data_IF_933149175196
#
_entry.id   IF_933149175196
#
_cell.length_a   1.000
_cell.length_b   1.000
_cell.length_c   1.000
_cell.angle_alpha   90.00
_cell.angle_beta   90.00
_cell.angle_gamma   90.00
#
_symmetry.space_group_name_H-M   'P 1'
#
loop_
_entity.id
_entity.type
_entity.pdbx_description
1 polymer ?
#
# COMPACT_ATOMS: atom_id res chain seq x y z
N UNK A 1 12.01 17.60 -2.89
CA UNK A 1 12.34 17.12 -4.53
C UNK A 1 13.47 15.99 -4.42
N UNK A 2 13.39 15.16 -5.50
CA UNK A 2 14.31 13.80 -5.16
C UNK A 2 14.39 13.47 -6.85
N UNK A 3 15.19 13.36 -7.27
CA UNK A 3 15.81 13.06 -8.44
C UNK A 3 16.18 11.50 -8.35
N UNK A 4 15.48 11.00 -9.48
CA UNK A 4 16.22 9.27 -10.09
C UNK A 4 16.42 9.81 -11.16
N UNK A 5 17.50 8.69 -11.66
CA UNK A 5 17.23 9.01 -13.82
C UNK A 5 17.24 9.82 -14.21
N UNK A 6 17.48 11.48 -13.49
CA UNK A 6 16.50 12.64 -14.33
C UNK A 6 15.78 13.07 -13.96
N UNK A 7 14.66 12.93 -13.83
CA UNK A 7 13.06 12.72 -13.62
C UNK A 7 13.47 12.98 -12.32
N UNK A 8 12.31 14.12 -11.54
CA UNK A 8 12.26 14.72 -10.50
C UNK A 8 10.62 14.07 -9.71
N UNK A 9 11.12 13.74 -8.60
CA UNK A 9 9.85 13.33 -8.00
C UNK A 9 9.34 14.07 -6.75
N UNK A 10 8.39 14.18 -6.28
CA UNK A 10 7.63 15.08 -5.51
C UNK A 10 6.90 14.54 -4.45
N UNK A 11 6.64 15.01 -3.47
CA UNK A 11 5.12 14.50 -2.65
C UNK A 11 4.20 15.09 -3.04
N UNK A 12 2.95 14.41 -2.73
CA UNK A 12 1.80 15.00 -3.13
C UNK A 12 1.28 16.88 -2.66
N UNK A 13 2.08 16.61 -1.36
CA UNK A 13 1.74 18.12 -0.72
C UNK A 13 3.14 18.67 -0.61
N UNK A 14 3.53 20.25 -0.49
CA UNK A 14 4.84 20.95 -0.19
C UNK A 14 5.10 20.65 1.10
N UNK A 15 6.00 20.59 1.84
CA UNK A 15 6.59 20.60 3.20
C UNK A 15 7.95 20.95 3.12
N UNK A 16 8.50 21.28 3.84
CA UNK A 16 9.95 21.78 4.48
C UNK A 16 10.61 20.44 4.32
N UNK A 17 12.20 20.61 4.55
CA UNK A 17 12.79 18.94 4.48
C UNK A 17 12.54 18.86 6.01
N UNK A 18 12.10 17.29 6.41
CA UNK A 18 11.73 16.03 7.62
C UNK A 18 12.84 15.20 7.48
N UNK A 19 12.53 15.38 8.92
CA UNK A 19 12.76 13.50 9.16
C UNK A 19 12.12 12.68 9.55
N UNK A 20 11.87 11.81 8.90
CA UNK A 20 10.57 10.92 8.80
C UNK A 20 10.96 8.89 9.23
N UNK A 21 10.12 8.45 10.11
CA UNK A 21 10.43 7.04 10.03
C UNK A 21 9.51 6.74 9.16
N UNK A 22 9.68 5.21 8.92
CA UNK A 22 8.95 4.69 8.02
C UNK A 22 7.66 4.48 8.30
N UNK A 23 6.86 4.85 9.37
CA UNK A 23 5.55 5.15 9.74
C UNK A 23 5.26 6.52 9.60
N UNK A 24 5.75 7.58 9.84
CA UNK A 24 5.32 8.93 9.17
C UNK A 24 5.82 9.13 7.26
N UNK A 25 6.22 8.09 6.53
CA UNK A 25 6.48 8.00 5.42
C UNK A 25 4.65 7.24 5.00
N UNK A 26 4.71 6.38 5.56
CA UNK A 26 3.14 5.54 4.64
C UNK A 26 2.31 6.42 5.51
N UNK A 27 2.34 6.92 6.54
CA UNK A 27 0.87 7.65 7.55
C UNK A 27 0.76 9.30 6.06
N UNK A 28 1.90 9.48 6.03
CA UNK A 28 1.88 10.62 4.69
C UNK A 28 1.56 10.67 3.51
N UNK A 29 1.62 9.13 3.19
CA UNK A 29 2.24 8.68 1.80
C UNK A 29 2.94 9.33 1.31
N UNK A 30 4.46 9.48 1.39
CA UNK A 30 5.67 9.98 1.11
C UNK A 30 6.09 9.54 -0.36
N UNK A 31 5.80 10.14 -1.37
CA UNK A 31 6.50 9.66 -2.60
C UNK A 31 7.84 9.56 -2.82
N UNK A 32 8.61 10.76 -2.12
CA UNK A 32 9.76 10.78 -1.95
C UNK A 32 10.90 9.44 -0.78
N UNK A 33 9.74 9.22 0.54
CA UNK A 33 10.28 8.21 0.89
C UNK A 33 10.39 6.91 0.83
N UNK A 34 9.35 6.89 0.23
CA UNK A 34 8.84 5.29 -0.62
C UNK A 34 9.76 5.20 -1.48
N UNK A 35 10.30 6.08 -1.97
CA UNK A 35 11.46 6.10 -3.61
C UNK A 35 12.40 5.48 -2.77
N UNK A 36 12.80 6.08 -1.82
CA UNK A 36 14.35 6.01 -0.98
C UNK A 36 14.38 4.42 -0.23
N UNK A 37 13.35 4.00 0.36
CA UNK A 37 13.07 2.57 1.01
C UNK A 37 13.50 1.61 -0.25
N UNK A 38 12.28 2.02 -1.85
CA UNK A 38 12.66 1.13 -2.39
C UNK A 38 13.71 1.40 -2.79
N UNK A 39 14.97 2.11 -3.13
CA UNK A 39 15.97 2.16 -3.93
C UNK A 39 17.11 1.26 -2.61
N UNK A 40 16.65 1.37 -1.35
CA UNK A 40 17.53 0.93 -0.69
C UNK A 40 17.19 -1.46 -0.26
N UNK A 41 16.14 -1.23 -0.77
CA UNK A 41 15.50 -2.65 -0.98
C UNK A 41 16.32 -2.68 -2.41
N UNK A 42 16.12 -2.36 -2.78
CA UNK A 42 16.32 -2.90 -4.41
C UNK A 42 15.69 -3.59 -5.05
N UNK A 43 15.58 -3.64 -6.66
CA UNK A 43 14.42 -4.12 -7.46
C UNK A 43 14.52 -5.65 -7.65
N UNK A 44 15.33 -6.57 -6.87
CA UNK A 44 15.47 -8.23 -7.03
C UNK A 44 14.70 -7.99 -6.35
N UNK A 45 14.40 -7.84 -4.40
CA UNK A 45 13.58 -7.96 -3.67
C UNK A 45 11.94 -7.38 -3.83
N UNK A 46 12.48 -6.38 -3.95
CA UNK A 46 11.02 -5.65 -4.39
C UNK A 46 10.47 -6.49 -4.99
N UNK A 47 10.63 -6.84 -6.61
CA UNK A 47 9.83 -7.61 -7.34
C UNK A 47 9.50 -8.56 -6.95
N UNK A 48 10.48 -9.68 -5.92
CA UNK A 48 10.15 -10.75 -5.45
C UNK A 48 9.12 -10.79 -4.12
N UNK A 49 8.60 -9.98 -3.25
CA UNK A 49 7.94 -9.26 -2.47
C UNK A 49 6.43 -9.06 -3.20
N UNK A 50 6.51 -8.59 -4.61
CA UNK A 50 5.54 -8.09 -5.01
C UNK A 50 5.04 -9.13 -5.78
N UNK A 51 5.64 -10.22 -5.65
CA UNK A 51 5.03 -11.84 -7.08
C UNK A 51 4.94 -12.29 -5.33
N UNK A 52 5.27 -12.40 -3.95
CA UNK A 52 5.12 -12.80 -3.18
C UNK A 52 3.78 -12.89 -2.48
N UNK A 53 3.20 -11.32 -2.54
CA UNK A 53 2.13 -10.59 -1.98
C UNK A 53 0.79 -11.43 -3.44
N UNK A 54 1.03 -12.60 -4.51
CA UNK A 54 0.27 -12.47 -5.52
C UNK A 54 0.11 -11.45 -6.62
N UNK A 55 0.56 -10.12 -6.69
CA UNK A 55 0.32 -9.63 -7.75
C UNK A 55 1.27 -10.26 -8.90
N UNK A 56 0.61 -9.59 -10.03
CA UNK A 56 1.22 -9.92 -11.41
C UNK A 56 0.56 -11.54 -11.90
N UNK A 57 -0.11 -12.37 -10.87
CA UNK A 57 -0.65 -13.85 -11.25
C UNK A 57 -1.81 -13.94 -10.93
N UNK A 58 -2.51 -14.40 -11.95
CA UNK A 58 -4.21 -14.77 -11.11
C UNK A 58 -4.22 -15.63 -9.92
N UNK A 59 -4.94 -15.03 -9.57
CA UNK A 59 -5.65 -15.44 -7.88
C UNK A 59 -6.50 -17.08 -7.80
N UNK A 60 -6.34 -17.41 -9.08
CA UNK A 60 -7.15 -18.37 -9.39
C UNK A 60 -8.52 -18.53 -8.04
N UNK A 61 -9.32 -17.37 -8.37
CA UNK A 61 -10.59 -17.53 -7.69
C UNK A 61 -12.08 -17.89 -8.94
N UNK A 62 -11.02 -18.45 -9.70
CA UNK A 62 -12.23 -19.50 -10.49
C UNK A 62 -13.40 -18.14 -10.86
N UNK A 63 -13.14 -16.97 -11.32
CA UNK A 63 -14.48 -16.12 -11.83
C UNK A 63 -13.56 -15.67 -13.25
N UNK A 64 -14.46 -15.77 -13.96
CA UNK A 64 -14.21 -15.71 -15.66
C UNK A 64 -13.86 -13.95 -16.23
N UNK A 65 -12.79 -14.51 -16.55
CA UNK A 65 -12.04 -13.51 -17.44
C UNK A 65 -11.31 -12.78 -16.27
N UNK A 66 -10.83 -13.10 -14.94
CA UNK A 66 -10.06 -12.84 -14.56
C UNK A 66 -8.22 -12.18 -14.57
N UNK A 67 -7.85 -11.23 -14.39
CA UNK A 67 -6.51 -10.37 -15.00
C UNK A 67 -5.89 -10.86 -14.05
N UNK A 68 -4.76 -11.48 -14.59
CA UNK A 68 -3.02 -11.33 -14.08
C UNK A 68 -2.53 -10.39 -13.30
N UNK A 69 -3.50 -9.08 -14.26
CA UNK A 69 -2.30 -7.60 -13.91
C UNK A 69 -1.57 -7.04 -14.87
N UNK A 70 -0.87 -5.54 -14.53
CA UNK A 70 0.40 -5.46 -15.55
C UNK A 70 1.18 -5.46 -14.54
N UNK A 71 2.76 -5.78 -14.78
CA UNK A 71 3.73 -5.48 -14.17
C UNK A 71 4.61 -5.25 -15.35
N UNK A 72 5.71 -4.45 -15.25
CA UNK A 72 6.86 -4.02 -16.27
C UNK A 72 7.98 -5.15 -16.11
N UNK A 73 7.86 -5.69 -17.91
CA UNK A 73 8.69 -6.16 -18.31
C UNK A 73 9.99 -6.02 -18.20
N UNK A 74 9.75 -4.67 -18.80
CA UNK A 74 11.51 -3.64 -18.83
C UNK A 74 11.22 -2.41 -17.63
N UNK A 75 12.27 -2.36 -16.63
CA UNK A 75 12.29 -1.52 -16.32
C UNK A 75 13.25 -0.06 -17.00
N UNK A 76 12.90 0.83 -17.15
CA UNK A 76 13.70 1.96 -17.21
C UNK A 76 14.51 2.34 -15.72
N UNK A 77 15.55 3.57 -15.65
CA UNK A 77 15.71 3.86 -14.74
C UNK A 77 14.79 4.83 -13.47
N UNK A 78 13.67 4.84 -14.47
CA UNK A 78 12.49 5.67 -13.52
C UNK A 78 11.65 4.55 -12.74
N UNK A 79 12.02 2.85 -12.94
CA UNK A 79 11.02 2.10 -12.70
C UNK A 79 11.17 1.89 -11.22
N UNK A 80 12.30 2.13 -10.76
CA UNK A 80 12.56 1.99 -9.53
C UNK A 80 11.83 3.07 -8.48
N UNK A 81 11.60 4.04 -8.78
CA UNK A 81 10.81 5.17 -8.41
C UNK A 81 9.23 5.19 -8.35
N UNK A 82 8.71 5.12 -9.57
CA UNK A 82 7.44 4.39 -9.84
C UNK A 82 6.31 3.62 -9.43
N UNK A 83 7.13 2.22 -9.71
CA UNK A 83 6.27 0.77 -9.45
C UNK A 83 6.41 1.15 -7.54
N UNK A 84 6.74 1.71 -6.48
CA UNK A 84 6.85 1.32 -4.87
C UNK A 84 5.55 2.43 -4.89
N UNK A 85 5.39 3.77 -5.46
CA UNK A 85 4.15 4.68 -5.71
C UNK A 85 3.36 3.88 -6.27
N UNK A 86 2.87 3.32 -6.52
CA UNK A 86 1.94 2.48 -7.62
C UNK A 86 1.36 3.05 -9.44
N UNK A 87 2.77 3.59 -9.94
CA UNK A 87 2.79 4.37 -11.43
C UNK A 87 3.56 2.58 -12.00
N UNK A 88 2.59 2.81 -13.23
CA UNK A 88 3.67 1.58 -14.00
C UNK A 88 3.50 -0.07 -13.37
N UNK A 89 2.26 0.23 -13.15
CA UNK A 89 1.62 -0.81 -12.73
C UNK A 89 0.31 -1.49 -12.36
N UNK A 90 -0.22 -2.20 -12.60
CA UNK A 90 -1.95 -2.50 -12.71
C UNK A 90 -1.90 -3.60 -12.21
N UNK A 91 -2.95 -3.32 -11.25
CA UNK A 91 -3.14 -4.67 -9.98
C UNK A 91 -4.58 -5.02 -10.17
N UNK A 92 -5.80 -6.01 -9.95
CA UNK A 92 -6.92 -6.48 -9.86
C UNK A 92 -7.16 -6.05 -8.25
N UNK A 93 -8.39 -5.17 -8.34
CA UNK A 93 -8.98 -5.56 -6.65
C UNK A 93 -9.22 -6.36 -6.05
N UNK A 94 -8.93 -7.74 -6.28
CA UNK A 94 -8.65 -8.93 -5.40
C UNK A 94 -7.50 -8.98 -5.42
N UNK A 95 -6.54 -9.17 -6.27
CA UNK A 95 -5.09 -8.97 -5.96
C UNK A 95 -4.73 -8.39 -4.43
N UNK A 96 -5.21 -6.76 -4.73
CA UNK A 96 -4.59 -5.75 -3.75
C UNK A 96 -5.30 -6.51 -2.28
N UNK A 97 -6.85 -7.24 -2.80
CA UNK A 97 -7.44 -7.63 -1.37
C UNK A 97 -6.91 -8.52 -0.83
N UNK A 98 -6.52 -9.65 -1.31
CA UNK A 98 -5.25 -10.45 -1.11
C UNK A 98 -4.38 -10.51 -0.72
N UNK A 99 -3.32 -9.39 -0.94
CA UNK A 99 -1.94 -8.67 -0.72
C UNK A 99 -2.54 -7.96 0.81
N UNK A 100 -3.66 -7.12 1.09
CA UNK A 100 -3.78 -6.78 2.89
C UNK A 100 -4.33 -8.30 3.55
N UNK A 101 -5.13 -8.85 2.64
CA UNK A 101 -5.64 -9.83 3.44
C UNK A 101 -4.34 -10.77 4.47
N UNK A 102 -2.79 -10.54 3.51
CA UNK A 102 -1.76 -11.38 3.63
C UNK A 102 -1.09 -10.78 5.28
N UNK A 103 -1.26 -9.19 5.10
CA UNK A 103 -1.10 -8.95 6.56
C UNK A 103 -2.07 -9.10 7.75
N UNK A 104 -2.82 -8.81 7.62
CA UNK A 104 -4.13 -9.13 8.36
C UNK A 104 -4.02 -10.16 9.13
N UNK A 105 -3.88 -11.71 7.91
CA UNK A 105 -3.72 -12.97 8.88
C UNK A 105 -1.92 -13.15 8.74
N UNK A 106 -1.49 -12.10 9.54
CA UNK A 106 -0.22 -12.40 10.55
C UNK A 106 1.07 -12.77 9.56
N UNK A 107 0.88 -12.61 7.92
CA UNK A 107 1.51 -12.76 7.02
C UNK A 107 1.62 -13.66 6.54
N UNK A 108 0.57 -14.04 6.64
CA UNK A 108 0.06 -15.64 5.25
C UNK A 108 -0.64 -15.27 4.37
N UNK A 109 -0.47 -15.50 3.06
CA UNK A 109 -1.19 -15.42 1.72
C UNK A 109 -2.28 -16.34 1.87
N UNK A 110 -3.74 -16.25 1.61
CA UNK A 110 -4.74 -17.51 1.19
C UNK A 110 -5.19 -16.75 0.54
N UNK A 111 -5.16 -17.64 -0.58
CA UNK A 111 -5.71 -17.43 -1.88
C UNK A 111 -6.82 -16.88 -1.93
N UNK A 112 -7.52 -16.35 -3.02
CA UNK A 112 -9.19 -15.81 -2.39
C UNK A 112 -10.05 -16.79 -2.92
N UNK A 113 -11.13 -16.85 -2.36
CA UNK A 113 -11.97 -18.06 -3.29
C UNK A 113 -13.91 -17.60 -3.48
N UNK A 114 -14.19 -17.96 -4.02
CA UNK A 114 -16.07 -17.29 -4.15
C UNK A 114 -16.85 -18.64 -3.33
N UNK A 115 -16.30 -19.60 -3.47
CA UNK A 115 -17.06 -20.83 -3.71
C UNK A 115 -16.25 -21.56 -2.68
N UNK A 116 -17.25 -22.02 -1.21
CA UNK A 116 -16.58 -22.32 0.14
C UNK A 116 -17.50 -24.04 0.10
N UNK A 117 -18.16 -24.06 0.02
CA UNK A 117 -18.90 -25.53 -0.68
C UNK A 117 -20.22 -25.90 -1.71
N UNK A 118 -20.52 -26.80 -2.22
CA UNK A 118 -21.55 -27.30 -3.24
C UNK A 118 -22.49 -28.47 -2.65
N UNK A 119 -23.84 -27.81 -2.91
CA UNK A 119 -24.97 -28.92 -2.72
C UNK A 119 -25.32 -29.32 -3.44
N UNK A 120 -24.95 -31.11 -3.39
CA UNK A 120 -25.79 -31.99 -4.54
C UNK A 120 -27.33 -31.96 -4.79
N UNK A 121 -27.26 -32.85 -5.78
CA UNK A 121 -29.23 -32.86 -5.99
C UNK A 121 -29.72 -33.53 -4.36
N UNK A 122 -29.15 -34.70 -3.84
CA UNK A 122 -29.88 -35.14 -2.52
C UNK A 122 -29.27 -34.25 -1.45
N UNK A 123 -29.03 -32.68 -1.42
CA UNK A 123 -28.96 -32.12 -0.40
C UNK A 123 -27.54 -32.26 0.45
N UNK A 124 -26.25 -32.74 0.01
CA UNK A 124 -25.49 -33.43 0.29
C UNK A 124 -24.80 -32.00 0.42
N UNK A 125 -23.77 -31.44 1.21
CA UNK A 125 -22.86 -30.30 1.63
C UNK A 125 -21.30 -31.05 0.67
N UNK A 126 -20.73 -30.30 -0.16
CA UNK A 126 -19.72 -30.84 -0.13
C UNK A 126 -18.52 -29.67 -0.15
N UNK A 127 -17.51 -29.75 1.11
CA UNK A 127 -16.96 -28.55 0.60
C UNK A 127 -15.44 -28.44 -0.14
N UNK A 128 -15.35 -27.19 -0.16
CA UNK A 128 -14.42 -26.97 -1.80
C UNK A 128 -12.97 -27.25 -1.16
N UNK A 129 -11.94 -27.73 -1.16
CA UNK A 129 -10.65 -27.91 -0.50
C UNK A 129 -9.93 -26.45 -0.18
N UNK A 130 -9.77 -26.19 0.75
CA UNK A 130 -8.76 -25.27 1.01
C UNK A 130 -7.41 -25.07 0.27
N UNK A 131 -6.88 -24.00 -0.74
CA UNK A 131 -6.02 -23.82 -1.32
C UNK A 131 -4.85 -23.81 -0.20
N UNK A 132 -3.48 -24.29 -0.96
CA UNK A 132 -2.88 -24.05 0.35
C UNK A 132 -1.87 -22.76 0.27
N UNK A 133 -1.61 -22.11 1.93
CA UNK A 133 -1.26 -21.12 2.20
C UNK A 133 0.01 -20.69 2.11
N UNK A 134 0.41 -19.73 2.01
CA UNK A 134 1.74 -19.13 1.76
C UNK A 134 2.38 -18.09 3.16
N UNK A 135 3.52 -18.71 3.95
CA UNK A 135 4.15 -17.39 4.53
C UNK A 135 4.83 -16.23 3.76
N UNK A 136 4.31 -14.78 3.66
CA UNK A 136 5.23 -14.10 3.30
C UNK A 136 6.28 -13.50 4.16
N UNK A 137 5.13 -13.08 5.07
CA UNK A 137 6.33 -12.36 6.06
C UNK A 137 6.08 -13.33 7.73
N UNK A 138 6.86 -12.58 8.58
CA UNK A 138 6.49 -13.07 10.18
C UNK A 138 5.32 -12.35 10.64
N UNK A 139 4.89 -12.76 11.54
CA UNK A 139 3.79 -12.25 12.14
C UNK A 139 4.15 -11.14 13.17
N UNK A 140 5.49 -11.01 13.63
CA UNK A 140 6.21 -9.78 13.95
C UNK A 140 5.86 -8.93 12.58
N UNK A 141 6.67 -8.46 11.12
CA UNK A 141 6.44 -7.82 10.64
C UNK A 141 5.07 -7.34 10.23
N UNK A 142 4.39 -8.18 10.32
CA UNK A 142 2.66 -8.12 9.97
C UNK A 142 2.19 -7.41 11.10
N UNK A 143 2.48 -7.58 12.43
CA UNK A 143 2.07 -6.66 13.34
C UNK A 143 2.65 -5.33 13.73
N UNK A 144 3.93 -5.07 13.00
CA UNK A 144 4.80 -4.00 13.19
C UNK A 144 4.06 -3.05 11.66
N UNK A 145 3.42 -3.65 10.80
CA UNK A 145 2.55 -3.22 9.26
C UNK A 145 1.23 -2.75 10.01
N UNK A 146 0.54 -3.45 10.31
CA UNK A 146 -0.39 -3.30 10.87
C UNK A 146 -0.32 -2.26 11.87
N UNK A 147 0.48 -1.76 12.77
CA UNK A 147 0.55 -0.51 13.47
C UNK A 147 0.39 0.41 12.86
N UNK A 148 1.71 0.45 11.63
CA UNK A 148 1.72 1.33 10.45
C UNK A 148 0.42 2.00 9.85
N UNK A 149 -0.31 0.90 9.32
CA UNK A 149 -1.43 1.00 8.45
C UNK A 149 -2.80 1.63 9.72
N UNK A 150 -2.32 1.39 10.59
CA UNK A 150 -3.45 2.12 11.99
C UNK A 150 -3.03 3.70 11.82
N UNK A 151 -1.97 3.57 11.96
CA UNK A 151 -1.35 5.68 12.09
C UNK A 151 -1.87 6.08 10.82
N UNK A 152 -1.55 5.40 9.50
CA UNK A 152 -2.47 5.94 8.76
C UNK A 152 -3.60 6.91 8.51
N UNK A 153 -4.36 5.94 9.41
CA UNK A 153 -6.00 6.06 9.60
C UNK A 153 -6.56 6.89 10.76
N UNK A 154 -5.36 7.20 11.27
CA UNK A 154 -5.55 7.81 13.07
C UNK A 154 -5.04 9.06 12.78
N UNK A 155 -4.10 9.39 11.91
CA UNK A 155 -3.18 10.74 11.70
C UNK A 155 -3.00 11.02 10.35
N UNK A 156 -3.09 9.79 9.58
CA UNK A 156 -2.27 10.05 7.97
C UNK A 156 -3.24 10.17 7.30
N UNK A 157 -3.26 10.18 5.72
CA UNK A 157 -4.02 10.25 4.54
C UNK A 157 -5.24 9.52 4.54
N UNK A 158 -5.60 8.33 5.52
CA UNK A 158 -6.63 7.64 6.04
C UNK A 158 -7.95 8.07 6.54
N UNK A 159 -7.53 9.17 7.31
CA UNK A 159 -8.38 9.68 8.52
C UNK A 159 -9.58 9.43 8.15
N UNK A 160 -10.59 9.87 7.08
CA UNK A 160 -11.61 9.55 6.43
C UNK A 160 -12.22 8.15 7.11
N UNK A 161 -11.41 7.03 6.60
CA UNK A 161 -11.54 5.92 7.24
C UNK A 161 -12.22 5.54 8.13
N UNK A 162 -11.71 6.26 9.81
CA UNK A 162 -11.88 6.02 10.82
C UNK A 162 -13.48 5.90 10.83
N UNK A 163 -13.62 4.53 12.04
CA UNK A 163 -14.38 3.74 12.02
C UNK A 163 -15.06 3.71 13.37
N UNK A 164 -14.88 4.45 14.00
CA UNK A 164 -14.36 4.55 16.15
C UNK A 164 -16.08 4.04 16.65
N UNK A 165 -16.42 2.94 17.49
CA UNK A 165 -15.08 2.77 18.71
C UNK A 165 -14.04 1.44 17.80
N UNK A 166 -14.36 1.22 16.61
CA UNK A 166 -13.43 0.42 16.12
C UNK A 166 -11.91 1.22 15.48
N UNK A 167 -11.14 -0.28 15.50
CA UNK A 167 -9.60 0.56 15.04
C UNK A 167 -9.42 -0.20 13.35
N UNK A 168 -8.85 0.97 12.31
CA UNK A 168 -9.18 0.53 11.31
C UNK A 168 -7.62 0.50 10.68
N UNK A 169 -7.05 -0.36 10.12
CA UNK A 169 -5.47 -0.60 9.68
C UNK A 169 -6.12 -0.08 8.13
N UNK A 170 -5.16 0.53 7.27
CA UNK A 170 -5.54 0.44 5.54
C UNK A 170 -4.57 1.91 5.08
N UNK A 171 -4.99 2.14 3.83
CA UNK A 171 -4.11 3.04 3.09
C UNK A 171 -5.09 3.07 2.27
N UNK A 172 -4.67 4.67 1.93
CA UNK A 172 -5.16 5.60 0.85
C UNK A 172 -4.66 5.04 -0.37
N UNK A 173 -4.71 5.15 -2.25
CA UNK A 173 -4.43 5.06 -3.08
C UNK A 173 -4.95 5.96 -3.89
N UNK A 174 -4.16 6.96 -4.66
CA UNK A 174 -4.10 7.88 -5.49
C UNK A 174 -3.42 7.50 -6.86
N UNK A 175 -3.53 7.07 -7.84
CA UNK A 175 -3.10 6.63 -9.06
C UNK A 175 -3.73 7.40 -10.28
N UNK A 176 -3.18 8.23 -11.05
CA UNK A 176 -3.43 9.19 -11.93
C UNK A 176 -3.74 7.77 -13.68
N UNK A 177 -4.90 8.27 -13.65
CA UNK A 177 -5.04 7.78 -15.16
C UNK A 177 -4.46 7.74 -16.57
N UNK A 178 -4.31 6.60 -17.23
CA UNK A 178 -3.44 6.36 -18.60
C UNK A 178 -4.16 7.25 -19.51
N UNK A 179 -3.72 8.21 -20.25
CA UNK A 179 -4.14 8.51 -21.51
C UNK A 179 -3.82 7.55 -22.66
N UNK A 180 -4.96 7.41 -23.11
CA UNK A 180 -5.15 6.74 -24.30
C UNK A 180 -3.93 6.92 -25.70
N UNK A 181 -3.37 8.52 -25.33
CA UNK A 181 -2.48 9.32 -26.08
C UNK A 181 -0.87 9.31 -25.94
N UNK A 182 -0.77 8.16 -24.73
CA UNK A 182 0.42 7.82 -23.65
C UNK A 182 0.52 9.06 -22.82
N UNK A 183 1.45 8.82 -22.12
CA UNK A 183 1.42 9.43 -20.21
C UNK A 183 0.20 9.01 -19.33
N UNK A 184 -0.46 9.99 -18.71
CA UNK A 184 -1.22 10.37 -18.10
C UNK A 184 -2.24 11.22 -18.10
N UNK A 185 -3.54 11.56 -17.35
CA UNK A 185 -4.58 12.79 -17.59
C UNK A 185 -4.91 13.44 -16.37
N UNK A 186 -4.31 14.92 -16.31
CA UNK A 186 -4.13 15.56 -15.09
C UNK A 186 -5.90 15.62 -14.96
N UNK A 187 -5.56 15.35 -13.05
CA UNK A 187 -7.22 15.84 -12.47
C UNK A 187 -8.11 14.43 -12.84
N UNK A 188 -7.35 13.60 -13.03
CA UNK A 188 -8.44 12.23 -13.83
C UNK A 188 -7.60 11.33 -12.78
N UNK A 189 -8.34 10.61 -11.73
CA UNK A 189 -7.26 9.44 -10.90
C UNK A 189 -8.10 8.33 -10.79
N UNK A 190 -7.55 7.28 -10.29
CA UNK A 190 -7.77 5.52 -9.74
C UNK A 190 -7.86 5.90 -8.15
N UNK A 191 -8.97 6.25 -7.80
CA UNK A 191 -8.98 6.68 -6.03
C UNK A 191 -9.31 5.51 -5.48
N UNK A 192 -8.39 4.65 -3.99
CA UNK A 192 -8.81 3.98 -3.58
C UNK A 192 -8.53 3.62 -2.12
N UNK A 193 -8.83 2.94 -1.58
CA UNK A 193 -8.69 2.82 -0.10
C UNK A 193 -8.55 0.67 -0.31
N UNK A 194 -7.44 0.48 0.31
CA UNK A 194 -7.91 -0.85 1.21
C UNK A 194 -7.14 -0.87 2.63
N UNK A 195 -7.93 -1.84 2.96
CA UNK A 195 -7.86 -1.86 5.07
C UNK A 195 -8.21 -3.13 5.25
N UNK A 196 -8.35 -3.19 6.69
CA UNK A 196 -8.78 -4.05 7.54
C UNK A 196 -9.29 -3.88 8.68
N UNK A 197 -10.43 -4.34 8.92
CA UNK A 197 -10.81 -4.03 10.44
C UNK A 197 -11.48 -5.45 11.55
N UNK A 198 -11.63 -5.25 12.65
CA UNK A 198 -10.83 -4.14 13.50
C UNK A 198 -9.10 -5.05 13.43
N UNK A 199 -8.08 -3.78 13.37
CA UNK A 199 -7.10 -3.80 13.09
C UNK A 199 -6.36 -4.67 14.34
N UNK A 200 -6.66 -4.82 15.89
CA UNK A 200 -6.36 -5.86 16.19
C UNK A 200 -6.46 -7.09 15.91
N UNK A 201 -7.56 -7.58 15.75
CA UNK A 201 -8.07 -8.76 15.36
C UNK A 201 -9.02 -8.90 13.71
N UNK A 202 -8.34 -8.87 12.85
CA UNK A 202 -9.12 -8.29 11.97
C UNK A 202 -9.84 -9.55 11.47
N UNK A 203 -11.33 -9.28 11.14
CA UNK A 203 -12.29 -10.34 10.78
C UNK A 203 -12.55 -9.50 9.29
N UNK A 204 -12.71 -8.46 8.49
CA UNK A 204 -13.12 -7.80 7.42
C UNK A 204 -11.53 -7.29 6.53
N UNK A 205 -11.64 -8.05 5.42
CA UNK A 205 -10.45 -6.86 4.54
C UNK A 205 -11.52 -6.59 3.34
N UNK A 206 -10.97 -4.94 3.21
CA UNK A 206 -12.40 -4.52 2.40
C UNK A 206 -11.17 -3.58 1.61
N UNK A 207 -11.75 -3.55 0.56
CA UNK A 207 -11.04 -2.18 -0.88
C UNK A 207 -12.46 -1.64 -1.80
N UNK A 208 -12.06 -0.85 -1.39
CA UNK A 208 -12.65 0.20 -2.41
C UNK A 208 -12.19 1.38 -3.92
N UNK A 209 -12.26 1.14 -5.34
CA UNK A 209 -12.01 1.49 -6.04
C UNK A 209 -13.03 2.83 -6.63
N UNK A 210 -12.86 3.42 -6.82
CA UNK A 210 -13.59 4.33 -8.05
C UNK A 210 -12.65 4.80 -8.77
N UNK A 211 -13.23 4.61 -10.20
CA UNK A 211 -12.43 4.67 -11.37
C UNK A 211 -12.51 6.05 -12.26
N UNK A 212 -12.00 6.88 -12.80
CA UNK A 212 -11.90 8.67 -13.50
C UNK A 212 -12.64 9.23 -12.45
N UNK A 213 -12.25 9.52 -11.38
CA UNK A 213 -12.65 10.55 -10.87
C UNK A 213 -11.95 11.74 -10.30
N UNK A 214 -12.21 12.71 -10.17
CA UNK A 214 -11.30 14.16 -9.98
C UNK A 214 -10.73 14.25 -8.27
N UNK A 215 -11.01 12.94 -7.42
CA UNK A 215 -10.95 13.24 -6.36
C UNK A 215 -9.99 12.13 -5.55
N UNK A 216 -9.34 12.80 -4.72
CA UNK A 216 -7.98 11.96 -3.92
C UNK A 216 -8.93 10.31 -3.34
N UNK A 217 -7.98 9.33 -2.81
CA UNK A 217 -8.61 7.95 -2.35
C UNK A 217 -9.22 8.65 -0.96
N UNK A 218 -8.61 9.77 -0.78
CA UNK A 218 -8.76 10.28 0.75
C UNK A 218 -10.19 10.58 0.92
N UNK A 219 -10.40 11.57 -0.24
CA UNK A 219 -11.97 12.30 -0.48
C UNK A 219 -12.87 10.96 -0.57
N UNK A 220 -12.74 10.02 -1.66
CA UNK A 220 -13.84 9.68 -2.48
C UNK A 220 -13.65 8.21 -1.96
N UNK A 221 -12.78 7.14 -1.26
CA UNK A 221 -12.88 5.87 -1.16
C UNK A 221 -13.01 5.13 0.03
N UNK A 222 -12.07 6.40 0.97
CA UNK A 222 -11.89 5.95 2.25
C UNK A 222 -13.20 6.26 3.13
N UNK A 223 -13.83 7.32 3.13
CA UNK A 223 -14.85 7.44 3.39
C UNK A 223 -16.50 6.18 3.00
N UNK A 224 -16.51 5.55 2.17
CA UNK A 224 -17.14 4.85 1.21
C UNK A 224 -16.51 3.24 1.84
N UNK A 225 -15.20 3.15 1.82
CA UNK A 225 -14.76 2.10 2.93
C UNK A 225 -16.03 1.90 4.60
N UNK A 226 -15.67 3.36 4.87
CA UNK A 226 -15.94 3.31 6.63
C UNK A 226 -17.26 2.93 6.88
N UNK A 227 -18.03 3.25 5.75
CA UNK A 227 -19.68 3.00 5.82
C UNK A 227 -19.61 1.46 5.66
N UNK A 228 -19.45 1.07 4.33
CA UNK A 228 -19.58 -0.55 3.73
C UNK A 228 -18.64 -1.05 5.27
N UNK A 229 -17.87 -0.95 5.48
CA UNK A 229 -17.44 -1.51 6.87
C UNK A 229 -17.76 -1.74 8.30
N UNK A 230 -18.66 -0.35 8.57
CA UNK A 230 -19.94 -0.38 9.22
C UNK A 230 -21.05 -1.24 9.17
N UNK A 231 -21.43 -1.15 8.35
CA UNK A 231 -22.69 -2.34 7.87
C UNK A 231 -22.05 -3.72 7.81
N UNK A 232 -20.92 -3.96 7.20
CA UNK A 232 -20.48 -5.62 7.60
C UNK A 232 -20.40 -5.87 8.77
N UNK A 233 -19.72 -4.78 10.19
CA UNK A 233 -19.56 -5.35 11.23
C UNK A 233 -20.13 -5.60 11.94
N UNK A 234 -21.72 -4.66 11.61
CA UNK A 234 -22.97 -4.58 12.40
C UNK A 234 -23.81 -5.72 11.87
N UNK A 235 -23.98 -6.35 10.32
CA UNK A 235 -24.49 -7.48 9.90
C UNK A 235 -23.73 -8.83 10.84
N UNK A 236 -22.41 -8.84 10.65
CA UNK A 236 -21.91 -9.76 10.64
C UNK A 236 -21.67 -9.88 12.48
N UNK A 237 -22.37 -9.18 13.20
CA UNK A 237 -22.09 -8.89 14.74
C UNK A 237 -21.02 -9.00 15.59
N UNK A 238 -20.11 -8.32 14.77
CA UNK A 238 -18.62 -7.99 15.08
C UNK A 238 -18.55 -7.14 16.69
N UNK A 239 -17.94 -7.45 17.71
CA UNK A 239 -18.03 -6.06 18.36
C UNK A 239 -16.91 -5.60 18.33
N UNK A 240 -16.90 -4.50 19.06
CA UNK A 240 -15.93 -3.54 18.52
C UNK A 240 -14.41 -3.94 20.13
N UNK A 241 -13.36 -3.80 19.40
CA UNK A 241 -12.65 -4.26 20.67
C UNK A 241 -12.24 -3.48 21.36
N UNK A 242 -11.67 -3.60 23.03
CA UNK A 242 -11.49 -2.40 23.81
C UNK A 242 -10.00 -1.65 23.50
N UNK A 243 -10.45 -0.90 22.81
CA UNK A 243 -8.90 0.44 22.48
C UNK A 243 -7.76 -0.34 23.43
N UNK A 244 -6.63 -0.96 22.80
CA UNK A 244 -5.37 -1.02 23.77
C UNK A 244 -5.12 0.07 24.37
N UNK A 245 -4.77 0.42 25.69
CA UNK A 245 -4.39 1.84 26.12
C UNK A 245 -3.15 1.91 24.86
N UNK A 246 -2.82 3.33 24.52
CA UNK A 246 -1.94 3.79 23.71
C UNK A 246 -0.12 3.29 24.42
N UNK A 247 0.47 2.36 23.58
CA UNK A 247 1.89 1.72 24.31
C UNK A 247 2.53 3.16 24.93
N UNK A 248 2.28 2.82 26.49
CA UNK A 248 3.34 4.01 26.64
C UNK A 248 4.61 4.31 26.17
N UNK A 249 4.19 5.47 26.09
CA UNK A 249 5.29 5.98 24.86
C UNK A 249 7.35 5.45 25.09
N UNK A 250 7.41 5.03 24.22
CA UNK A 250 8.66 4.74 23.81
C UNK A 250 9.52 6.21 24.26
N UNK A 251 9.75 7.34 24.73
CA UNK A 251 10.82 7.80 24.96
C UNK A 251 11.35 8.31 23.80
N UNK A 252 10.70 9.42 22.79
CA UNK A 252 11.76 9.95 22.21
C UNK A 252 12.56 10.08 22.29
N UNK A 253 14.08 9.07 21.94
CA UNK A 253 15.28 9.32 22.21
C UNK A 253 15.76 10.66 22.02
N UNK A 254 15.89 11.45 23.30
CA UNK A 254 16.53 12.73 23.49
C UNK A 254 18.08 12.38 23.16
N UNK A 255 18.52 13.13 22.21
CA UNK A 255 20.11 13.25 21.31
C UNK A 255 20.74 13.29 22.79
N UNK A 256 21.35 12.11 23.09
CA UNK A 256 22.14 11.99 24.09
C UNK A 256 24.05 11.61 23.12
N UNK A 257 24.22 13.19 23.36
CA UNK A 257 26.07 13.29 23.24
C UNK A 257 26.55 12.41 23.27
N UNK A 258 27.07 11.63 22.35
CA UNK A 258 28.01 10.43 22.26
C UNK A 258 29.64 11.49 23.11
N UNK A 259 29.99 10.93 24.49
CA UNK A 259 31.12 10.69 24.80
C UNK A 259 31.42 9.38 25.46
N UNK A 260 32.57 8.50 24.86
CA UNK A 260 33.10 7.02 25.61
C UNK A 260 32.82 6.09 25.24
N UNK A 261 33.65 5.34 24.56
CA UNK A 261 34.04 4.04 23.73
C UNK A 261 33.67 2.79 24.70
N UNK A 262 33.02 1.99 24.39
CA UNK A 262 33.11 0.81 24.97
C UNK A 262 32.95 -0.45 24.37
N UNK A 263 33.72 -1.36 23.72
CA UNK A 263 33.23 -1.88 22.16
C UNK A 263 32.42 -3.80 22.92
N UNK A 264 31.87 -3.94 22.58
CA UNK A 264 31.12 -5.62 23.07
C UNK A 264 30.45 -6.04 21.32
N UNK A 265 31.12 -7.21 21.01
CA UNK A 265 30.69 -7.57 19.35
C UNK A 265 29.52 -8.60 19.55
N UNK A 266 28.35 -7.89 19.13
CA UNK A 266 27.29 -9.10 18.98
C UNK A 266 26.78 -8.70 17.30
N UNK A 267 26.75 -9.71 16.69
CA UNK A 267 26.57 -9.52 14.76
C UNK A 267 25.00 -9.22 14.43
N UNK A 268 25.03 -7.49 13.87
CA UNK A 268 23.92 -7.56 13.63
C UNK A 268 23.06 -7.82 12.65
N UNK A 269 22.07 -8.25 12.30
CA UNK A 269 20.62 -8.42 11.30
C UNK A 269 20.89 -7.17 10.29
N UNK A 270 20.95 -7.22 8.99
CA UNK A 270 20.49 -5.75 8.59
C UNK A 270 19.64 -5.28 8.94
N UNK A 271 18.91 -4.67 9.88
CA UNK A 271 17.55 -3.52 10.01
C UNK A 271 17.55 -2.46 9.30
N UNK A 272 16.65 -1.81 8.51
CA UNK A 272 16.21 -0.72 8.45
C UNK A 272 15.96 0.17 9.58
N UNK A 273 17.47 0.31 10.17
CA UNK A 273 17.43 1.77 11.42
C UNK A 273 17.44 3.05 11.35
N UNK A 274 17.95 3.52 10.16
CA UNK A 274 18.38 5.17 9.59
C UNK A 274 17.25 6.05 9.29
N UNK A 275 16.96 6.89 10.21
CA UNK A 275 15.58 7.63 9.63
C UNK A 275 16.21 7.78 8.05
N UNK A 276 14.87 8.19 7.27
CA UNK A 276 14.92 8.81 5.85
C UNK A 276 14.90 10.12 5.64
N UNK A 277 15.81 10.75 5.40
CA UNK A 277 15.27 12.47 5.28
C UNK A 277 14.77 12.60 3.70
N UNK A 278 13.53 13.18 3.97
CA UNK A 278 12.71 13.91 2.88
C UNK A 278 12.92 15.24 2.48
N UNK A 279 13.48 15.54 1.24
CA UNK A 279 13.41 17.15 0.99
C UNK A 279 12.43 17.56 -0.35
N UNK A 280 11.87 18.14 0.31
CA UNK A 280 10.98 19.14 -0.71
C UNK A 280 11.47 20.59 -1.09
N UNK A 281 12.37 20.89 -1.90
CA UNK A 281 12.55 22.10 -2.41
C UNK A 281 11.61 22.98 -3.36
N UNK A 282 10.78 23.52 -2.95
CA UNK A 282 9.72 24.75 -3.67
C UNK A 282 10.52 25.26 -5.00
N UNK A 283 10.67 25.22 -6.37
CA UNK A 283 10.52 25.27 -7.20
C UNK A 283 9.11 26.13 -7.80
N UNK A 284 9.18 27.53 -8.52
CA UNK A 284 8.06 27.84 -9.15
C UNK A 284 8.31 27.87 -10.46
N UNK A 285 8.37 26.84 -11.03
CA UNK A 285 8.14 27.04 -12.39
C UNK A 285 7.96 25.53 -13.14
N UNK A 286 6.40 25.97 -13.34
CA UNK A 286 5.83 24.80 -14.51
C UNK A 286 5.97 24.99 -15.67
N UNK A 287 7.33 23.95 -16.26
CA UNK A 287 7.68 24.48 -17.48
C UNK A 287 6.94 23.17 -18.03
N UNK A 288 6.33 23.04 -19.00
CA UNK A 288 5.50 22.26 -20.23
C UNK A 288 6.53 21.31 -20.54
N UNK A 289 6.52 19.68 -20.76
CA UNK A 289 7.56 19.34 -21.75
C UNK A 289 6.87 19.69 -22.94
N UNK A 290 7.57 20.22 -24.08
CA UNK A 290 7.37 19.73 -25.64
C UNK A 290 7.30 18.28 -25.71
N UNK A 291 6.30 17.57 -25.97
CA UNK A 291 5.96 16.55 -26.82
C UNK A 291 6.90 16.34 -28.16
N UNK A 292 7.22 14.72 -28.27
CA UNK A 292 8.13 14.53 -29.52
C UNK A 292 7.70 14.91 -30.67
N UNK A 293 7.77 16.36 -31.71
CA UNK A 293 7.52 15.91 -33.27
C UNK A 293 7.30 14.67 -33.65
N UNK A 294 6.35 14.97 -34.36
CA UNK A 294 6.16 13.52 -35.45
C UNK A 294 6.51 14.68 -36.78
N UNK A 295 7.83 13.41 -37.41
CA UNK A 295 8.49 13.51 -38.39
C UNK A 295 7.23 13.23 -39.35
N UNK A 296 7.08 13.78 -40.54
CA UNK A 296 6.25 13.27 -41.66
C UNK A 296 6.55 12.33 -42.57
N UNK A 297 5.81 11.20 -42.68
CA UNK A 297 5.94 9.83 -43.94
C UNK A 297 6.10 10.97 -45.21
N UNK A 298 7.66 10.44 -45.75
CA UNK A 298 7.45 10.59 -47.14
C UNK A 298 6.35 9.58 -48.30
N UNK A 299 6.19 10.85 -48.90
CA UNK A 299 5.34 10.49 -50.42
C UNK A 299 5.19 9.38 -51.29
#
# INVERSE_FOLDING_TARGET
AYTVAGTVFHDAENHPTEHWSVTDILANSSNIGTTEIAQRLGRTDLMKYIHAYGLGSSTDIGFPGESAGLLPTYWSGTSIADVPIGQGIAVTAVQMLAAYNAIANGGVYVPPRLVDATIDAKGEEHLVPMPPTKRIVSSAVANEMTTMLDEVVRVGTGTAANLDPYTVAGKTGTALVPSPKGGYESGHYVASFAGFVPAEKPQITGMVVIDDTPDYGAAASAPTFATIARDALEELSIPPMPKAPPAAGVPLATTATATGAGEVAGTPLPGLTSPVSVSSTSNPASTLIPGPRSTPAPG
#
